data_IF_736604891662
#
_entry.id   IF_736604891662
#
_cell.length_a   1.000
_cell.length_b   1.000
_cell.length_c   1.000
_cell.angle_alpha   90.00
_cell.angle_beta   90.00
_cell.angle_gamma   90.00
#
_symmetry.space_group_name_H-M   'P 1'
#
loop_
_entity.id
_entity.type
_entity.pdbx_description
1 polymer ?
#
# COMPACT_ATOMS: atom_id res chain seq x y z
N UNK A 1 0.13 -12.07 1.24
CA UNK A 1 -0.28 -10.54 1.63
C UNK A 1 -0.32 -10.39 3.23
N UNK A 2 -0.09 -8.89 3.43
CA UNK A 2 -0.44 -8.86 4.95
C UNK A 2 -0.18 -7.69 5.26
N UNK A 3 -0.82 -7.16 6.56
CA UNK A 3 -1.16 -5.59 6.91
C UNK A 3 -0.39 -5.23 7.66
N UNK A 4 0.30 -4.56 7.95
CA UNK A 4 1.13 -3.34 8.85
C UNK A 4 0.15 -2.45 9.79
N UNK A 5 -0.63 -2.29 10.47
CA UNK A 5 -1.39 -1.06 11.45
C UNK A 5 -0.30 -0.55 12.42
N UNK A 6 -0.15 0.52 12.24
CA UNK A 6 0.16 1.72 12.88
C UNK A 6 -0.22 2.84 13.18
N UNK A 7 0.23 3.83 14.10
CA UNK A 7 -0.03 4.67 14.38
C UNK A 7 -0.23 6.37 12.90
N UNK A 8 0.55 5.66 12.43
CA UNK A 8 1.37 6.76 11.15
C UNK A 8 0.60 6.34 9.88
N UNK A 9 -0.29 4.94 9.82
CA UNK A 9 -1.00 4.26 8.91
C UNK A 9 -0.99 2.69 8.70
N UNK A 10 -1.67 2.19 7.62
CA UNK A 10 -1.73 1.33 7.38
C UNK A 10 -1.29 0.95 6.12
N UNK A 11 -0.12 -0.15 5.82
CA UNK A 11 1.09 -0.68 5.28
C UNK A 11 0.60 -2.05 4.78
N UNK A 12 0.16 -1.93 3.52
CA UNK A 12 -0.49 -3.25 2.69
C UNK A 12 1.33 -3.84 1.71
N UNK A 13 1.86 -4.67 2.62
CA UNK A 13 2.44 -5.46 2.16
C UNK A 13 2.17 -7.36 0.98
N UNK A 14 3.21 -6.93 0.25
CA UNK A 14 2.87 -8.47 -0.86
C UNK A 14 4.11 -9.30 -1.30
N UNK A 15 4.17 -9.93 -1.35
CA UNK A 15 5.26 -11.05 -2.12
C UNK A 15 4.30 -12.42 -2.83
N UNK A 16 4.97 -11.96 -3.99
CA UNK A 16 3.95 -12.93 -5.65
C UNK A 16 5.12 -13.64 -6.20
N UNK A 17 4.92 -14.80 -6.43
CA UNK A 17 6.13 -15.50 -7.88
C UNK A 17 5.20 -15.50 -8.97
N UNK A 18 4.18 -14.94 -9.30
CA UNK A 18 3.39 -15.11 -10.05
C UNK A 18 4.13 -13.83 -11.31
N UNK A 19 4.18 -13.83 -12.59
CA UNK A 19 4.39 -12.63 -13.78
C UNK A 19 3.84 -11.63 -13.14
N UNK A 20 2.52 -11.45 -12.39
CA UNK A 20 2.07 -10.04 -12.21
C UNK A 20 1.13 -10.21 -11.23
N UNK A 21 0.92 -9.18 -9.94
CA UNK A 21 0.61 -9.21 -8.91
C UNK A 21 -0.48 -7.49 -8.61
N UNK A 22 -1.48 -7.65 -8.73
CA UNK A 22 -2.35 -6.40 -8.39
C UNK A 22 -2.99 -6.27 -7.13
N UNK A 23 -2.52 -4.94 -6.39
CA UNK A 23 -2.92 -4.52 -5.37
C UNK A 23 -3.74 -3.01 -5.58
N UNK A 24 -4.82 -3.22 -5.51
CA UNK A 24 -5.47 -1.86 -4.90
C UNK A 24 -6.19 -1.69 -3.97
N UNK A 25 -5.97 -0.50 -3.39
CA UNK A 25 -6.42 0.03 -1.90
C UNK A 25 -7.19 1.59 -2.32
N UNK A 26 -7.65 2.31 -0.81
CA UNK A 26 -8.44 2.80 -1.05
C UNK A 26 -8.48 3.44 0.58
N UNK A 27 -8.03 5.04 1.02
CA UNK A 27 -8.15 5.12 2.41
C UNK A 27 -9.65 6.13 2.09
N UNK A 28 -10.19 6.69 3.73
CA UNK A 28 -10.73 7.79 3.46
C UNK A 28 -11.08 9.31 3.30
N UNK A 29 -9.47 9.23 2.62
CA UNK A 29 -9.16 10.57 2.16
C UNK A 29 -8.67 10.41 0.40
N UNK A 30 -8.64 9.21 0.26
CA UNK A 30 -8.30 8.99 -0.88
C UNK A 30 -9.59 9.38 -1.76
N UNK A 31 -9.40 10.57 -2.43
CA UNK A 31 -10.62 10.48 -3.45
C UNK A 31 -11.22 9.55 -4.64
N UNK A 32 -10.56 8.64 -4.77
CA UNK A 32 -10.51 7.31 -5.77
C UNK A 32 -9.62 6.20 -5.58
N UNK A 33 -10.15 4.96 -5.59
CA UNK A 33 -8.81 3.93 -5.08
C UNK A 33 -7.39 4.25 -6.07
N UNK A 34 -6.72 3.87 -5.63
CA UNK A 34 -5.32 3.88 -6.66
C UNK A 34 -4.85 2.09 -6.34
N UNK A 35 -4.14 1.87 -7.45
CA UNK A 35 -3.57 0.64 -7.83
C UNK A 35 -1.82 0.58 -7.70
N UNK A 36 -1.41 -0.59 -7.26
CA UNK A 36 -0.19 -1.30 -8.06
C UNK A 36 0.31 -2.43 -8.61
N UNK A 37 0.70 -2.37 -10.08
CA UNK A 37 0.92 -3.15 -10.76
C UNK A 37 2.32 -3.79 -10.56
N UNK A 38 2.81 -5.06 -9.83
CA UNK A 38 3.83 -5.38 -9.97
C UNK A 38 3.66 -6.70 -10.91
N UNK A 39 5.38 -6.22 -11.20
CA UNK A 39 5.58 -7.52 -12.27
C UNK A 39 7.00 -7.74 -11.64
N UNK A 40 6.76 -9.59 -11.99
CA UNK A 40 7.93 -10.09 -11.58
C UNK A 40 8.89 -10.40 -12.69
N UNK A 41 10.26 -9.34 -13.08
CA UNK A 41 11.07 -9.18 -14.27
C UNK A 41 12.14 -10.31 -13.95
N UNK A 42 12.18 -11.03 -12.55
CA UNK A 42 13.44 -12.13 -12.98
C UNK A 42 13.05 -13.13 -12.88
N UNK A 43 11.82 -14.02 -13.47
CA UNK A 43 11.26 -14.99 -14.23
C UNK A 43 10.97 -16.24 -12.84
N UNK A 44 11.22 -17.39 -13.10
CA UNK A 44 9.99 -18.11 -12.34
C UNK A 44 11.15 -18.77 -11.18
N UNK A 45 10.51 -18.68 -9.79
CA UNK A 45 11.40 -18.90 -8.77
C UNK A 45 11.86 -18.24 -7.82
N UNK A 46 11.53 -16.93 -8.77
CA UNK A 46 11.43 -15.87 -7.28
C UNK A 46 10.56 -14.76 -6.82
N UNK A 47 10.71 -14.45 -5.80
CA UNK A 47 9.71 -13.78 -5.16
C UNK A 47 9.39 -12.33 -5.42
N UNK A 48 8.86 -11.85 -6.23
CA UNK A 48 8.74 -10.14 -6.19
C UNK A 48 7.91 -9.79 -4.61
N UNK A 49 8.50 -8.31 -4.14
CA UNK A 49 7.67 -8.05 -3.09
C UNK A 49 7.51 -6.20 -3.41
N UNK A 50 6.57 -5.99 -2.64
CA UNK A 50 6.00 -4.79 -2.98
C UNK A 50 4.97 -4.38 -1.81
N UNK A 51 4.65 -3.32 -1.68
CA UNK A 51 3.45 -3.04 -0.98
C UNK A 51 2.85 -1.19 -1.30
N UNK A 52 2.11 -0.63 -0.53
CA UNK A 52 1.23 0.58 -0.54
C UNK A 52 1.02 0.86 0.89
N UNK A 53 1.49 2.56 1.41
CA UNK A 53 1.27 2.91 2.46
C UNK A 53 -0.37 3.80 2.12
N UNK A 54 -1.11 3.42 3.04
CA UNK A 54 -2.29 4.35 3.26
C UNK A 54 -2.07 5.07 5.20
N UNK A 55 -1.71 5.99 4.51
CA UNK A 55 -1.37 7.51 5.78
C UNK A 55 -2.22 7.89 6.22
N UNK A 56 -2.47 7.85 7.56
CA UNK A 56 -3.37 9.18 8.38
C UNK A 56 -2.91 10.47 7.96
N UNK A 57 -3.49 11.21 7.93
CA UNK A 57 -3.08 12.83 8.13
C UNK A 57 -3.73 12.78 9.45
N UNK A 58 -2.80 13.77 10.14
CA UNK A 58 -2.93 14.04 11.40
C UNK A 58 -3.57 15.31 11.75
N UNK A 59 -5.09 15.48 11.96
CA UNK A 59 -5.74 16.52 11.57
C UNK A 59 -4.77 17.74 12.93
N UNK A 60 -4.37 18.48 12.54
CA UNK A 60 -3.87 19.70 13.44
C UNK A 60 -4.86 20.61 13.39
N UNK A 61 -5.12 20.81 14.84
CA UNK A 61 -6.53 21.48 15.50
C UNK A 61 -5.36 22.68 15.35
N UNK A 62 -5.56 23.89 14.30
CA UNK A 62 -5.17 25.03 14.42
C UNK A 62 -5.89 25.53 15.71
N UNK A 63 -4.92 25.63 16.46
CA UNK A 63 -6.09 26.76 17.79
C UNK A 63 -6.00 28.24 17.27
N UNK A 64 -7.18 28.59 16.53
CA UNK A 64 -7.83 29.81 16.40
C UNK A 64 -7.71 30.36 17.71
N UNK A 65 -6.77 31.53 17.57
CA UNK A 65 -6.16 32.49 18.76
C UNK A 65 -7.15 33.64 18.35
#
# INVERSE_FOLDING_TARGET
MAVKKTVDGIYLFFGHNTESFALASMNSEDRKPVSVMSRNNKGHGNVAQGGRVCRRKRVEFAVMS
#
